data_IF_076539796421
#
_entry.id   IF_076539796421
#
_cell.length_a   1.000
_cell.length_b   1.000
_cell.length_c   1.000
_cell.angle_alpha   90.00
_cell.angle_beta   90.00
_cell.angle_gamma   90.00
#
_symmetry.space_group_name_H-M   'P 1'
#
loop_
_entity.id
_entity.type
_entity.pdbx_description
1 polymer ?
#
# COMPACT_ATOMS: atom_id res chain seq x y z
N UNK A 1 -9.00 -6.26 -11.67
CA UNK A 1 -9.65 -4.98 -10.72
C UNK A 1 -10.15 -5.41 -9.25
N UNK A 2 -9.60 -4.62 -8.62
CA UNK A 2 -9.97 -4.86 -7.28
C UNK A 2 -11.57 -4.72 -7.10
N UNK A 3 -11.86 -6.16 -6.48
CA UNK A 3 -13.16 -6.79 -6.02
C UNK A 3 -13.58 -5.26 -4.87
N UNK A 4 -14.20 -4.37 -5.18
CA UNK A 4 -14.09 -3.67 -4.00
C UNK A 4 -15.81 -3.79 -3.57
N UNK A 5 -16.42 -4.70 -3.94
CA UNK A 5 -17.52 -4.83 -3.91
C UNK A 5 -17.68 -5.49 -2.51
N UNK A 6 -16.42 -6.76 -1.93
CA UNK A 6 -16.70 -6.92 -0.70
C UNK A 6 -16.06 -5.68 0.55
N UNK A 7 -15.79 -4.83 0.16
CA UNK A 7 -15.45 -3.97 1.43
C UNK A 7 -16.57 -2.56 1.57
N UNK A 8 -17.70 -2.51 0.95
CA UNK A 8 -18.56 -1.87 0.97
C UNK A 8 -19.37 -1.92 2.33
N UNK A 9 -19.02 -2.80 3.33
CA UNK A 9 -19.72 -3.04 5.00
C UNK A 9 -18.44 -3.12 5.72
N UNK A 10 -16.86 -3.42 5.46
CA UNK A 10 -16.02 -3.64 6.05
C UNK A 10 -14.80 -2.46 6.19
N UNK A 11 -14.20 -2.59 7.25
CA UNK A 11 -12.77 -1.00 7.53
C UNK A 11 -11.95 -2.12 7.21
N UNK A 12 -11.40 -1.12 6.24
CA UNK A 12 -10.04 -1.51 5.50
C UNK A 12 -9.03 -0.58 6.17
N UNK A 13 -7.72 -0.66 5.58
CA UNK A 13 -6.73 -0.33 6.47
C UNK A 13 -5.66 0.27 4.59
N UNK A 14 -5.56 1.75 4.38
CA UNK A 14 -5.28 2.41 3.42
C UNK A 14 -3.74 2.94 3.69
N UNK A 15 -2.61 2.48 3.09
CA UNK A 15 -1.05 2.64 2.97
C UNK A 15 -0.68 3.64 1.72
N UNK A 16 -0.81 4.75 1.96
CA UNK A 16 -0.56 5.42 0.71
C UNK A 16 1.20 5.90 0.66
N UNK A 17 1.79 6.03 1.80
CA UNK A 17 2.93 6.29 1.94
C UNK A 17 3.31 6.82 3.29
N UNK A 18 4.66 6.22 3.61
CA UNK A 18 5.21 6.22 4.54
C UNK A 18 4.97 7.74 5.30
N UNK A 19 4.23 7.59 6.55
CA UNK A 19 3.96 9.28 7.56
C UNK A 19 5.21 9.77 8.18
N UNK A 20 5.40 10.64 8.68
CA UNK A 20 6.89 11.41 8.89
C UNK A 20 7.03 10.80 10.35
N UNK A 21 5.95 10.82 11.21
CA UNK A 21 6.27 10.25 12.54
C UNK A 21 5.88 8.61 12.89
N UNK A 22 6.96 7.89 12.41
CA UNK A 22 6.74 6.06 12.35
C UNK A 22 6.32 5.86 13.77
N UNK A 23 6.63 6.24 14.80
CA UNK A 23 6.52 5.81 16.43
C UNK A 23 4.63 6.16 16.90
N UNK A 24 4.42 6.79 16.12
CA UNK A 24 2.73 6.90 16.66
C UNK A 24 1.86 6.33 15.27
N UNK A 25 2.33 6.22 14.30
CA UNK A 25 1.84 5.79 13.45
C UNK A 25 1.62 4.14 13.51
N UNK A 26 3.05 3.80 13.70
CA UNK A 26 3.10 2.26 13.85
C UNK A 26 2.20 1.85 15.12
N UNK A 27 2.49 2.80 16.24
CA UNK A 27 1.43 2.03 17.45
C UNK A 27 0.01 1.92 16.83
N UNK A 28 -1.07 2.89 16.58
CA UNK A 28 -2.06 2.96 16.08
C UNK A 28 -2.39 2.09 15.02
N UNK A 29 -1.48 1.85 14.02
CA UNK A 29 -1.73 0.83 13.54
C UNK A 29 -1.66 -0.62 13.63
N UNK A 30 -0.88 -0.85 14.57
CA UNK A 30 -0.54 -2.26 15.51
C UNK A 30 -2.25 -1.75 16.39
N UNK A 31 -2.24 -1.22 17.04
CA UNK A 31 -3.88 -1.25 17.74
C UNK A 31 -4.66 -1.25 17.34
N UNK A 32 -4.85 -0.64 15.77
CA UNK A 32 -6.28 -0.79 14.51
C UNK A 32 -6.41 -2.91 14.25
N UNK A 33 -4.77 -2.70 14.04
CA UNK A 33 -4.98 -4.26 13.68
C UNK A 33 -5.23 -5.42 14.39
N UNK A 34 -5.34 -5.11 15.94
CA UNK A 34 -4.90 -5.93 17.29
C UNK A 34 -7.08 -5.59 17.70
N UNK A 35 -7.22 -4.73 17.73
CA UNK A 35 -8.93 -4.55 18.19
C UNK A 35 -9.63 -4.40 16.98
N UNK A 36 -9.28 -5.05 15.45
CA UNK A 36 -10.71 -4.85 14.68
C UNK A 36 -10.97 -3.49 14.72
N UNK A 37 -10.16 -2.49 14.38
CA UNK A 37 -10.53 -1.06 14.27
C UNK A 37 -10.94 -0.41 15.35
N UNK A 38 -11.29 -0.79 16.51
CA UNK A 38 -11.64 -0.74 17.97
C UNK A 38 -10.29 -0.35 18.62
N UNK A 39 -9.70 0.90 18.31
CA UNK A 39 -8.15 1.17 19.04
C UNK A 39 -8.69 1.36 21.13
N UNK A 40 -9.91 1.57 21.22
CA UNK A 40 -9.87 2.02 22.23
C UNK A 40 -10.28 0.94 23.46
N UNK A 41 -10.50 -0.15 23.10
CA UNK A 41 -11.11 -1.91 23.19
C UNK A 41 -9.71 -2.33 23.62
N UNK A 42 -9.99 -3.05 25.04
CA UNK A 42 -8.84 -4.74 24.76
C UNK A 42 -9.10 -5.76 24.75
N UNK A 43 -9.06 -6.26 23.23
CA UNK A 43 -9.41 -7.35 23.19
C UNK A 43 -9.06 -8.66 24.50
N UNK A 44 -9.80 -9.44 24.35
CA UNK A 44 -9.38 -10.84 25.73
C UNK A 44 -8.09 -11.57 24.71
N UNK A 45 -8.33 -11.56 23.16
CA UNK A 45 -7.62 -11.85 22.24
C UNK A 45 -7.46 -11.76 21.46
N UNK A 46 -6.12 -11.48 20.30
CA UNK A 46 -5.92 -10.88 18.96
C UNK A 46 -6.43 -11.72 17.92
N UNK A 47 -6.96 -11.01 17.02
CA UNK A 47 -7.51 -11.48 15.73
C UNK A 47 -6.74 -12.48 15.00
N UNK A 48 -7.25 -13.59 14.82
CA UNK A 48 -5.87 -14.64 13.75
C UNK A 48 -6.44 -14.02 12.31
N UNK A 49 -7.44 -13.34 12.27
CA UNK A 49 -7.27 -12.71 10.61
C UNK A 49 -7.55 -11.29 10.99
N UNK A 50 -6.63 -10.21 10.81
CA UNK A 50 -6.58 -8.59 11.07
C UNK A 50 -7.44 -7.88 9.92
N UNK A 51 -7.56 -7.01 9.96
CA UNK A 51 -8.24 -6.08 9.44
C UNK A 51 -7.51 -6.00 8.13
N UNK A 52 -8.06 -5.99 6.79
CA UNK A 52 -7.73 -5.92 5.13
C UNK A 52 -6.63 -4.92 4.93
N UNK A 53 -5.48 -4.55 4.88
CA UNK A 53 -4.52 -3.88 4.22
C UNK A 53 -4.22 -3.82 3.20
N UNK A 54 -3.88 -2.57 2.54
CA UNK A 54 -3.96 -2.58 1.33
C UNK A 54 -2.77 -1.37 1.02
N UNK A 55 -1.06 -1.32 0.58
CA UNK A 55 -0.27 -0.83 0.29
C UNK A 55 0.02 -0.34 -1.12
N UNK A 56 0.76 1.15 -0.83
CA UNK A 56 0.91 1.71 -3.03
C UNK A 56 1.57 1.80 -3.31
N UNK A 57 2.78 1.10 -2.46
CA UNK A 57 4.02 1.34 -2.43
C UNK A 57 5.10 0.30 -1.99
N UNK A 58 5.84 -0.36 -2.53
CA UNK A 58 6.96 -1.36 -1.88
C UNK A 58 8.35 -0.89 -1.76
N UNK A 59 8.92 0.16 -2.50
CA UNK A 59 9.99 0.78 -2.46
C UNK A 59 10.61 1.04 -1.03
N UNK A 60 11.76 -0.10 -1.00
CA UNK A 60 12.43 -0.18 0.12
C UNK A 60 13.09 1.35 0.27
N UNK A 61 14.35 1.79 -0.53
CA UNK A 61 14.71 3.08 -0.46
C UNK A 61 14.23 3.34 -1.92
N UNK A 62 14.61 5.36 -1.89
CA UNK A 62 14.25 6.11 -2.65
C UNK A 62 15.42 6.98 -2.74
N UNK A 63 15.53 7.67 -3.88
CA UNK A 63 16.99 8.64 -4.31
C UNK A 63 16.59 9.93 -4.16
N UNK A 64 17.08 10.32 -2.99
CA UNK A 64 16.84 12.07 -2.25
C UNK A 64 18.38 12.81 -2.92
N UNK A 65 18.22 14.32 -2.67
CA UNK A 65 19.55 14.90 -2.69
C UNK A 65 20.99 14.40 -1.43
N UNK A 66 20.61 13.29 -0.89
CA UNK A 66 21.48 12.65 0.14
C UNK A 66 22.60 11.59 -0.96
N UNK A 67 23.83 11.41 -0.52
CA UNK A 67 24.34 10.97 -0.69
C UNK A 67 24.54 9.12 -0.65
N UNK A 68 23.20 8.98 -0.02
CA UNK A 68 23.26 7.38 0.12
C UNK A 68 21.39 7.53 0.30
N UNK A 69 21.01 6.61 -0.50
CA UNK A 69 19.20 6.02 -0.66
C UNK A 69 18.64 6.68 0.87
N UNK A 70 17.36 6.73 0.70
CA UNK A 70 16.45 7.27 1.97
C UNK A 70 15.36 5.82 2.05
N UNK A 71 15.25 5.85 3.27
CA UNK A 71 14.13 4.70 3.41
C UNK A 71 12.76 5.14 3.13
N UNK A 72 12.06 4.61 2.33
CA UNK A 72 10.84 4.70 1.27
C UNK A 72 9.40 3.99 2.16
N UNK A 73 8.12 3.66 1.42
CA UNK A 73 7.34 3.43 2.03
C UNK A 73 7.61 1.72 2.44
N UNK A 74 8.42 0.80 1.80
CA UNK A 74 8.64 -0.46 1.83
C UNK A 74 9.68 -0.40 3.42
N UNK A 75 10.29 0.25 3.83
CA UNK A 75 10.81 0.58 4.77
C UNK A 75 10.21 0.46 6.42
N UNK A 76 8.91 1.47 6.12
CA UNK A 76 8.12 1.70 6.77
C UNK A 76 6.78 0.19 7.01
N UNK A 77 6.49 -0.10 5.98
CA UNK A 77 5.79 -1.86 5.72
C UNK A 77 6.73 -2.91 6.59
N UNK A 78 7.98 -2.93 6.34
CA UNK A 78 8.97 -3.67 6.94
C UNK A 78 8.73 -3.52 8.64
N UNK A 79 8.93 -2.91 8.96
CA UNK A 79 9.03 -2.29 10.47
C UNK A 79 7.38 -2.30 11.12
N UNK A 80 6.42 -2.43 10.50
CA UNK A 80 5.22 -2.85 10.82
C UNK A 80 4.43 -4.23 10.95
N UNK A 81 5.08 -4.96 9.98
CA UNK A 81 5.12 -6.11 9.36
C UNK A 81 5.83 -7.00 10.79
N UNK A 82 7.06 -6.24 11.00
CA UNK A 82 7.88 -6.85 12.52
C UNK A 82 7.35 -6.65 13.62
N UNK A 83 6.99 -5.56 13.96
CA UNK A 83 6.19 -5.26 15.11
C UNK A 83 4.57 -5.86 15.60
N UNK A 84 4.04 -5.91 14.38
CA UNK A 84 2.57 -7.05 14.76
C UNK A 84 3.11 -8.25 14.74
N UNK A 85 3.73 -8.79 14.27
CA UNK A 85 4.85 -10.23 14.46
C UNK A 85 5.33 -10.36 15.88
N UNK A 86 6.07 -9.58 16.35
CA UNK A 86 6.74 -9.49 17.56
C UNK A 86 5.84 -9.59 18.81
N UNK A 87 4.78 -8.96 18.71
CA UNK A 87 3.41 -8.43 19.72
C UNK A 87 2.52 -9.39 19.60
N UNK A 88 2.08 -9.97 18.49
CA UNK A 88 0.65 -11.01 18.35
C UNK A 88 1.35 -12.08 18.10
N UNK A 89 2.11 -12.81 17.77
CA UNK A 89 3.12 -13.91 17.21
C UNK A 89 2.37 -14.09 15.72
N UNK A 90 1.67 -13.30 15.03
CA UNK A 90 0.93 -13.61 13.50
C UNK A 90 1.67 -13.03 12.64
N UNK A 91 1.35 -13.63 11.65
CA UNK A 91 2.48 -12.72 10.44
C UNK A 91 0.95 -11.47 9.73
N UNK A 92 1.50 -10.56 9.50
CA UNK A 92 1.11 -9.60 9.02
C UNK A 92 0.46 -9.76 7.23
N UNK A 93 -0.33 -9.48 7.21
CA UNK A 93 -0.41 -9.90 5.41
C UNK A 93 -1.34 -8.53 4.85
N UNK A 94 -0.61 -8.43 3.97
CA UNK A 94 -1.50 -7.64 3.04
C UNK A 94 -2.42 -8.12 1.69
N UNK A 95 -3.62 -7.22 1.79
CA UNK A 95 -4.75 -7.66 0.66
C UNK A 95 -4.11 -7.17 -0.30
N UNK A 96 -3.97 -6.64 -0.87
CA UNK A 96 -3.33 -5.98 -2.22
C UNK A 96 -1.94 -4.89 -2.07
N UNK A 97 -0.97 -5.66 -2.55
CA UNK A 97 0.06 -4.51 -2.54
C UNK A 97 -0.52 -3.67 -4.29
N UNK A 98 0.06 -2.36 -4.54
CA UNK A 98 -0.10 -1.51 -5.02
C UNK A 98 1.40 -0.75 -5.62
N UNK A 99 0.98 0.26 -6.72
CA UNK A 99 2.48 0.64 -6.79
C UNK A 99 3.07 -0.50 -7.66
N UNK A 100 4.29 0.43 -8.45
CA UNK A 100 5.33 -0.45 -9.41
C UNK A 100 5.91 -1.78 -8.47
N UNK A 101 6.37 -3.05 -8.97
CA UNK A 101 5.75 -3.11 -10.60
C UNK A 101 4.29 -3.81 -10.55
N UNK A 102 3.40 -3.23 -9.99
CA UNK A 102 2.08 -4.47 -9.87
C UNK A 102 1.44 -4.17 -10.89
N UNK A 103 0.54 -5.42 -11.63
CA UNK A 103 0.26 -5.43 -13.11
C UNK A 103 -1.34 -4.54 -12.64
N UNK A 104 -1.88 -4.61 -11.60
CA UNK A 104 -2.90 -3.76 -11.15
C UNK A 104 -2.50 -2.27 -11.80
N UNK A 105 -1.45 -1.86 -11.35
CA UNK A 105 -0.99 -0.35 -11.48
C UNK A 105 -0.80 -0.08 -12.86
N UNK A 106 0.01 -0.69 -13.73
CA UNK A 106 0.14 -0.80 -15.22
C UNK A 106 -1.35 -0.57 -15.80
N UNK A 107 -2.36 -1.72 -15.40
CA UNK A 107 -3.52 -1.85 -15.92
C UNK A 107 -4.39 -0.56 -15.77
N UNK A 108 -4.24 -0.26 -14.78
CA UNK A 108 -4.75 1.62 -14.27
C UNK A 108 -4.03 2.51 -15.29
N UNK A 109 -2.85 2.87 -15.21
CA UNK A 109 -2.50 3.44 -16.02
C UNK A 109 -2.68 3.41 -17.89
N UNK A 110 -2.99 2.15 -18.00
CA UNK A 110 -2.96 2.14 -20.03
C UNK A 110 -4.75 2.51 -20.08
N UNK A 111 -5.68 2.37 -18.86
CA UNK A 111 -7.25 2.30 -18.93
C UNK A 111 -6.87 4.19 -18.93
N UNK A 112 -6.21 4.80 -17.90
CA UNK A 112 -6.77 6.29 -17.67
C UNK A 112 -6.08 6.84 -19.40
N UNK A 113 -5.36 6.24 -19.57
CA UNK A 113 -4.15 6.44 -21.12
C UNK A 113 -5.12 6.95 -22.03
N UNK A 114 -6.09 5.72 -22.07
CA UNK A 114 -6.76 5.33 -23.22
C UNK A 114 -7.95 6.54 -23.04
N UNK A 115 -8.53 6.37 -21.72
CA UNK A 115 -9.64 7.67 -21.67
C UNK A 115 -9.27 9.16 -22.04
N UNK A 116 -8.09 9.02 -21.64
CA UNK A 116 -7.44 10.52 -21.62
C UNK A 116 -7.20 11.09 -23.49
N UNK A 117 -6.22 9.92 -24.21
CA UNK A 117 -6.03 9.99 -25.85
C UNK A 117 -8.04 10.12 -26.51
N UNK A 118 -8.51 9.49 -25.67
CA UNK A 118 -9.54 9.64 -26.30
C UNK A 118 -10.62 11.25 -26.32
N UNK A 119 -10.57 11.67 -25.41
CA UNK A 119 -11.07 13.38 -24.50
C UNK A 119 -10.03 14.31 -25.22
N UNK A 120 -9.07 14.09 -25.89
CA UNK A 120 -7.84 14.73 -27.03
C UNK A 120 -8.42 14.51 -28.27
N UNK A 121 -9.39 14.03 -28.66
CA UNK A 121 -9.84 13.69 -30.26
C UNK A 121 -8.98 12.37 -30.97
N UNK A 122 -8.05 12.07 -30.32
CA UNK A 122 -7.36 11.04 -30.87
C UNK A 122 -8.14 9.65 -31.39
N UNK A 123 -8.60 8.97 -32.51
CA UNK A 123 -8.91 8.38 -33.24
C UNK A 123 -8.48 6.66 -33.07
N UNK A 124 -7.07 6.70 -32.81
CA UNK A 124 -6.56 5.34 -32.71
C UNK A 124 -6.27 4.92 -31.72
N UNK A 125 -6.25 3.55 -31.21
CA UNK A 125 -5.87 3.13 -29.83
C UNK A 125 -4.71 3.36 -29.72
N UNK A 126 -4.13 3.13 -28.32
CA UNK A 126 -2.56 3.45 -27.88
C UNK A 126 -2.25 2.09 -28.50
N UNK A 127 -1.16 1.65 -29.38
CA UNK A 127 -0.63 0.58 -29.31
C UNK A 127 0.59 0.22 -28.56
N UNK A 128 1.25 1.29 -27.69
CA UNK A 128 2.76 1.13 -27.57
C UNK A 128 2.57 1.76 -25.74
N UNK A 129 3.26 1.78 -25.24
CA UNK A 129 3.25 2.57 -23.81
C UNK A 129 4.65 1.87 -23.44
N UNK A 130 5.64 2.94 -23.42
CA UNK A 130 6.72 3.31 -23.34
C UNK A 130 6.76 3.58 -21.85
N UNK A 131 7.31 2.94 -20.60
CA UNK A 131 7.59 3.61 -18.85
C UNK A 131 8.76 3.79 -18.70
N UNK A 132 9.29 5.65 -18.76
CA UNK A 132 10.60 5.64 -18.23
C UNK A 132 10.15 6.24 -16.56
N UNK A 133 11.35 5.64 -15.79
CA UNK A 133 11.59 5.76 -14.63
C UNK A 133 12.88 5.13 -14.25
N UNK A 134 12.68 5.77 -12.62
CA UNK A 134 14.60 5.77 -11.98
C UNK A 134 13.84 4.51 -11.19
N UNK A 135 13.72 3.60 -11.83
CA UNK A 135 13.75 2.54 -10.83
C UNK A 135 15.10 1.64 -10.52
N UNK A 136 16.27 1.80 -10.28
CA UNK A 136 17.42 1.00 -9.71
C UNK A 136 17.72 1.74 -8.29
N UNK A 137 18.31 0.49 -7.62
CA UNK A 137 18.70 0.99 -6.49
C UNK A 137 19.85 1.81 -6.42
#
# INVERSE_FOLDING_TARGET
>A
MINLDHFLNETAIILTGEPARWESSLQLLVDLLMTDGKPDEVPETFPEEHLPIIACNMDLVYMDKAALPRFGHGAFLICLQTLYNQLTGYKLRYTSLLGKPSEITFRFAEHILTLTSKRMGYKRPIDRLFFFGIDEM
#
